data_IF_854525668201
#
_entry.id   IF_854525668201
#
_cell.length_a   1.000
_cell.length_b   1.000
_cell.length_c   1.000
_cell.angle_alpha   90.00
_cell.angle_beta   90.00
_cell.angle_gamma   90.00
#
_symmetry.space_group_name_H-M   'P 1'
#
loop_
_entity.id
_entity.type
_entity.pdbx_description
1 polymer ?
#
# COMPACT_ATOMS: atom_id res chain seq x y z
N UNK A 1 13.34 9.33 -16.26
CA UNK A 1 13.19 9.67 -15.40
C UNK A 1 11.89 9.62 -14.37
N UNK A 2 11.48 9.40 -13.24
CA UNK A 2 10.36 8.65 -12.75
C UNK A 2 10.04 10.20 -12.26
N UNK A 3 8.72 10.41 -13.03
CA UNK A 3 7.81 11.78 -13.13
C UNK A 3 7.10 12.57 -11.32
N UNK A 4 8.35 12.30 -10.71
CA UNK A 4 7.77 12.78 -9.72
C UNK A 4 7.64 14.43 -8.94
N UNK A 5 6.50 15.09 -8.81
CA UNK A 5 5.96 16.62 -9.15
C UNK A 5 7.41 17.45 -7.31
N UNK A 6 7.35 18.67 -8.24
CA UNK A 6 8.23 19.52 -7.49
C UNK A 6 8.36 19.26 -5.74
N UNK A 7 6.87 19.18 -5.82
CA UNK A 7 6.60 19.98 -4.24
C UNK A 7 6.60 18.12 -3.62
N UNK A 8 7.20 17.15 -4.21
CA UNK A 8 7.18 15.65 -3.66
C UNK A 8 8.65 15.11 -3.70
N UNK A 9 9.92 15.96 -4.06
CA UNK A 9 10.82 15.70 -4.51
C UNK A 9 11.69 14.82 -3.13
N UNK A 10 11.25 15.62 -1.58
CA UNK A 10 11.84 15.32 -0.65
C UNK A 10 11.25 14.46 -0.13
N UNK A 11 10.04 13.77 -0.46
CA UNK A 11 8.90 12.70 0.24
C UNK A 11 8.17 11.88 -0.54
N UNK A 12 8.68 11.10 -1.82
CA UNK A 12 7.93 10.16 -2.40
C UNK A 12 8.34 8.91 -2.60
N UNK A 13 7.94 8.08 -2.67
CA UNK A 13 8.22 6.52 -3.37
C UNK A 13 7.65 6.24 -4.91
N UNK A 14 8.51 5.79 -5.66
CA UNK A 14 7.91 5.92 -7.06
C UNK A 14 9.01 4.63 -7.54
N UNK A 15 8.53 3.46 -7.66
CA UNK A 15 8.98 2.04 -8.41
C UNK A 15 8.14 1.42 -9.87
N UNK A 16 9.03 1.19 -10.10
CA UNK A 16 8.46 0.65 -11.55
C UNK A 16 9.68 -0.72 -12.21
N UNK A 17 8.72 -1.88 -12.27
CA UNK A 17 9.35 -2.98 -12.53
C UNK A 17 9.16 -3.45 -14.27
N UNK A 18 10.17 -3.69 -15.21
CA UNK A 18 10.08 -3.76 -16.26
C UNK A 18 10.24 -5.59 -16.49
N UNK A 19 9.61 -6.73 -16.95
CA UNK A 19 9.64 -7.53 -18.25
C UNK A 19 9.26 -7.49 -19.39
N UNK A 20 10.67 -7.92 -20.18
CA UNK A 20 10.53 -8.14 -21.49
C UNK A 20 10.67 -9.40 -21.93
N UNK A 21 10.09 -10.11 -22.93
CA UNK A 21 10.61 -11.02 -23.37
C UNK A 21 11.57 -11.10 -24.13
N UNK A 22 12.37 -12.67 -24.24
CA UNK A 22 13.82 -13.13 -24.99
C UNK A 22 13.92 -12.32 -26.61
N UNK A 23 12.38 -12.28 -27.12
CA UNK A 23 12.28 -11.88 -28.49
C UNK A 23 11.50 -10.22 -28.64
N UNK A 24 11.72 -9.78 -27.51
CA UNK A 24 11.30 -8.22 -27.46
C UNK A 24 10.07 -7.84 -28.01
N UNK A 25 8.78 -9.09 -27.83
CA UNK A 25 7.29 -8.67 -28.52
C UNK A 25 6.60 -8.89 -27.54
N UNK A 26 6.57 -8.98 -25.95
CA UNK A 26 5.88 -9.07 -24.80
C UNK A 26 6.64 -7.54 -23.85
N UNK A 27 6.10 -7.18 -23.69
CA UNK A 27 6.66 -6.29 -22.18
C UNK A 27 5.47 -6.42 -20.93
N UNK A 28 5.82 -6.53 -19.93
CA UNK A 28 4.90 -5.76 -18.76
C UNK A 28 5.70 -4.85 -18.04
N UNK A 29 5.05 -4.02 -17.35
CA UNK A 29 5.30 -2.75 -16.65
C UNK A 29 4.49 -3.11 -15.31
N UNK A 30 4.78 -3.05 -14.29
CA UNK A 30 4.34 -3.04 -12.83
C UNK A 30 4.51 -1.32 -12.14
N UNK A 31 3.85 -0.67 -11.62
CA UNK A 31 4.44 0.86 -11.31
C UNK A 31 3.58 0.90 -9.99
N UNK A 32 4.19 1.63 -8.90
CA UNK A 32 3.60 1.92 -7.74
C UNK A 32 3.98 3.27 -7.37
N UNK A 33 3.16 4.23 -7.09
CA UNK A 33 4.13 5.86 -7.36
C UNK A 33 3.06 6.15 -5.61
N UNK A 34 3.64 6.94 -4.64
CA UNK A 34 3.60 7.63 -3.86
C UNK A 34 3.62 8.88 -3.38
N UNK A 35 2.98 9.73 -3.27
CA UNK A 35 3.89 11.23 -3.35
C UNK A 35 3.12 11.63 -1.67
N UNK A 36 3.92 11.47 -1.15
CA UNK A 36 3.95 12.37 0.51
C UNK A 36 3.57 11.53 1.34
N UNK A 37 2.66 11.44 2.13
CA UNK A 37 2.33 10.61 3.23
C UNK A 37 0.88 10.13 3.41
N UNK A 38 -0.14 10.28 2.69
CA UNK A 38 -1.43 10.19 2.91
C UNK A 38 -1.71 8.68 2.67
N UNK A 39 -1.45 7.76 2.14
CA UNK A 39 -1.35 6.29 1.69
C UNK A 39 -0.94 5.88 3.45
N UNK A 40 -0.23 6.10 3.90
CA UNK A 40 0.41 5.64 4.94
C UNK A 40 -0.63 5.88 6.31
N UNK A 41 -1.13 7.67 6.45
CA UNK A 41 -1.95 7.70 7.35
C UNK A 41 -3.24 7.34 7.09
N UNK A 42 -3.83 7.05 5.91
CA UNK A 42 -5.15 6.45 5.17
C UNK A 42 -4.94 4.73 6.13
N UNK A 43 -4.07 4.45 5.93
CA UNK A 43 -3.62 2.41 6.07
C UNK A 43 -3.85 2.70 7.47
N UNK A 44 -2.96 4.03 8.32
CA UNK A 44 -3.04 3.81 9.52
C UNK A 44 -4.37 4.10 10.35
N UNK A 45 -5.47 4.58 9.88
CA UNK A 45 -6.60 4.93 9.81
C UNK A 45 -7.49 3.50 10.04
N UNK A 46 -7.36 2.93 8.99
CA UNK A 46 -7.81 1.71 8.36
C UNK A 46 -7.44 0.37 9.49
N UNK A 47 -6.43 0.27 10.17
CA UNK A 47 -5.79 -0.33 11.25
C UNK A 47 -6.48 0.21 12.95
N UNK A 48 -7.11 1.19 13.00
CA UNK A 48 -7.62 1.81 14.12
C UNK A 48 -8.83 1.00 14.10
N UNK A 49 -9.48 1.41 12.43
CA UNK A 49 -11.42 0.87 12.95
C UNK A 49 -10.80 -0.79 12.75
N UNK A 50 -10.05 -1.43 12.57
CA UNK A 50 -9.59 -2.81 12.02
C UNK A 50 -9.68 -3.62 13.47
N UNK A 51 -8.58 -2.94 14.36
CA UNK A 51 -8.36 -3.12 15.56
C UNK A 51 -9.41 -2.99 16.98
N UNK A 52 -10.10 -1.83 16.46
CA UNK A 52 -11.41 -1.67 17.35
C UNK A 52 -12.38 -2.50 17.02
N UNK A 53 -12.39 -3.13 15.99
CA UNK A 53 -13.55 -4.72 15.40
C UNK A 53 -12.94 -5.77 16.50
N UNK A 54 -11.86 -5.86 16.45
CA UNK A 54 -11.33 -6.89 16.52
C UNK A 54 -11.21 -6.69 18.19
N UNK A 55 -11.04 -5.64 18.75
CA UNK A 55 -11.18 -5.26 20.72
C UNK A 55 -12.81 -5.90 21.00
N UNK A 56 -13.45 -5.53 20.15
CA UNK A 56 -15.21 -5.34 20.65
C UNK A 56 -15.95 -6.92 20.37
N UNK A 57 -14.74 -7.69 19.09
CA UNK A 57 -15.77 -8.82 19.16
C UNK A 57 -14.83 -9.92 19.87
N UNK A 58 -13.55 -9.27 20.86
CA UNK A 58 -13.10 -10.28 22.26
C UNK A 58 -12.41 -11.34 20.91
N UNK A 59 -11.50 -11.06 20.25
CA UNK A 59 -10.86 -12.26 19.16
C UNK A 59 -9.99 -12.29 20.01
N UNK A 60 -9.25 -13.72 20.17
CA UNK A 60 -8.24 -14.53 20.69
C UNK A 60 -6.79 -13.85 20.02
N UNK A 61 -6.77 -13.46 18.91
CA UNK A 61 -5.79 -12.86 18.54
C UNK A 61 -5.20 -11.73 18.77
N UNK A 62 -4.02 -11.71 19.04
CA UNK A 62 -3.53 -10.34 19.85
C UNK A 62 -3.08 -9.57 19.03
N UNK A 63 -2.20 -10.22 18.30
CA UNK A 63 -1.26 -8.90 17.61
C UNK A 63 -1.34 -9.56 16.16
N UNK A 64 -1.49 -8.55 15.46
CA UNK A 64 -1.72 -8.48 13.75
C UNK A 64 -0.66 -7.62 13.32
N UNK A 65 -0.78 -7.74 11.66
CA UNK A 65 -0.39 -7.00 10.85
C UNK A 65 -0.88 -6.56 9.73
N UNK A 66 -0.58 -5.42 8.66
CA UNK A 66 -1.39 -5.06 7.33
C UNK A 66 -1.81 -6.27 6.40
N UNK A 67 -1.13 -7.62 6.61
CA UNK A 67 -2.15 -8.25 5.73
C UNK A 67 -3.32 -8.95 6.52
N UNK A 68 -3.42 -8.99 7.71
CA UNK A 68 -4.80 -9.37 8.47
C UNK A 68 -5.62 -8.04 8.02
N UNK A 69 -5.56 -6.69 7.93
CA UNK A 69 -6.07 -5.69 7.93
C UNK A 69 -7.01 -5.69 6.60
N UNK A 70 -5.80 -5.59 5.71
CA UNK A 70 -6.32 -5.89 4.03
C UNK A 70 -7.32 -7.32 3.99
N UNK A 71 -7.10 -8.57 4.58
CA UNK A 71 -8.21 -9.73 4.45
C UNK A 71 -9.72 -9.29 5.01
N UNK A 72 -9.53 -8.95 5.98
CA UNK A 72 -10.70 -8.09 6.61
C UNK A 72 -11.44 -7.12 5.61
N UNK A 73 -10.99 -6.71 4.76
CA UNK A 73 -11.64 -6.05 3.46
C UNK A 73 -11.85 -4.63 3.95
N UNK A 74 -12.81 -3.60 2.64
CA UNK A 74 -12.71 -2.39 2.92
C UNK A 74 -13.62 -1.97 3.94
N UNK A 75 -13.21 -1.33 5.20
CA UNK A 75 -14.22 -0.33 6.38
C UNK A 75 -14.86 1.00 6.02
N UNK A 76 -14.54 1.58 4.88
CA UNK A 76 -14.63 3.06 4.65
C UNK A 76 -14.83 3.03 3.28
#
# INVERSE_FOLDING_TARGET
MVGVPEEHLSGHAFHMYHLTSPDQTVSFEFQHNVCGRSIYAKGTVDVVIFLAKKVQSKADKLIYNMIDVLREGNMR
#
